data_IF_804193621344
#
_entry.id   IF_804193621344
#
_cell.length_a   1.000
_cell.length_b   1.000
_cell.length_c   1.000
_cell.angle_alpha   90.00
_cell.angle_beta   90.00
_cell.angle_gamma   90.00
#
_symmetry.space_group_name_H-M   'P 1'
#
loop_
_entity.id
_entity.type
_entity.pdbx_description
1 polymer ?
#
# COMPACT_ATOMS: atom_id res chain seq x y z
N UNK A 1 -7.76 16.70 24.91
CA UNK A 1 -7.56 16.11 26.05
C UNK A 1 -6.63 15.00 26.66
N UNK A 2 -5.63 15.34 27.49
CA UNK A 2 -4.58 15.09 27.79
C UNK A 2 -4.64 13.02 27.64
N UNK A 3 -3.77 12.53 26.37
CA UNK A 3 -3.83 11.41 26.11
C UNK A 3 -2.61 10.48 27.32
N UNK A 4 -3.11 9.61 27.69
CA UNK A 4 -2.48 9.24 29.13
C UNK A 4 -1.55 8.34 28.63
N UNK A 5 -0.05 7.97 28.77
CA UNK A 5 0.82 7.26 28.21
C UNK A 5 0.59 5.91 28.62
N UNK A 6 1.22 5.04 27.25
CA UNK A 6 0.21 3.40 27.75
C UNK A 6 1.48 3.19 28.37
N UNK A 7 1.08 1.67 29.12
CA UNK A 7 1.89 1.15 29.79
C UNK A 7 2.64 0.36 28.78
N UNK A 8 3.87 -0.06 29.18
CA UNK A 8 5.14 -0.66 29.13
C UNK A 8 4.41 -2.11 27.93
N UNK A 9 3.70 -2.76 28.85
CA UNK A 9 3.37 -4.21 27.95
C UNK A 9 2.10 -3.57 26.87
N UNK A 10 1.38 -2.43 26.90
CA UNK A 10 0.27 -1.79 25.99
C UNK A 10 1.41 -1.49 24.82
N UNK A 11 2.39 -1.03 24.96
CA UNK A 11 3.05 -0.32 23.83
C UNK A 11 3.76 -1.54 23.39
N UNK A 12 4.62 -2.60 23.77
CA UNK A 12 4.80 -3.54 23.44
C UNK A 12 4.01 -4.32 22.40
N UNK A 13 2.45 -4.77 23.05
CA UNK A 13 1.67 -4.88 22.51
C UNK A 13 1.44 -4.25 20.69
N UNK A 14 1.14 -2.84 21.05
CA UNK A 14 1.18 -1.95 19.54
C UNK A 14 2.43 -2.18 18.73
N UNK A 15 3.65 -1.81 19.02
CA UNK A 15 4.60 -2.41 18.70
C UNK A 15 5.10 -3.35 17.75
N UNK A 16 3.93 -4.50 18.45
CA UNK A 16 4.54 -5.87 17.89
C UNK A 16 3.14 -5.94 16.53
N UNK A 17 2.01 -5.75 16.88
CA UNK A 17 1.05 -5.43 15.79
C UNK A 17 1.53 -3.91 14.63
N UNK A 18 2.07 -3.10 14.93
CA UNK A 18 2.78 -2.46 13.75
C UNK A 18 3.77 -3.16 13.00
N UNK A 19 4.71 -3.93 13.89
CA UNK A 19 5.78 -4.09 13.43
C UNK A 19 5.37 -5.83 12.14
N UNK A 20 4.05 -6.67 12.72
CA UNK A 20 3.74 -7.48 12.25
C UNK A 20 3.10 -7.16 10.83
N UNK A 21 2.59 -5.86 11.42
CA UNK A 21 1.24 -5.53 10.01
C UNK A 21 2.30 -4.90 9.11
N UNK A 22 3.45 -4.07 8.76
CA UNK A 22 4.53 -3.48 8.09
C UNK A 22 5.09 -5.12 7.71
N UNK A 23 5.26 -6.06 8.49
CA UNK A 23 6.63 -7.16 7.78
C UNK A 23 5.35 -8.22 6.72
N UNK A 24 3.97 -8.17 6.88
CA UNK A 24 3.28 -9.26 6.43
C UNK A 24 2.18 -8.93 5.91
N UNK A 25 1.74 -7.43 6.23
CA UNK A 25 0.12 -7.04 5.49
C UNK A 25 -0.73 -7.46 5.83
N UNK A 26 -0.78 -7.50 6.82
CA UNK A 26 -2.24 -8.01 7.53
C UNK A 26 -1.84 -8.13 9.00
N UNK A 27 -2.98 -7.61 9.77
CA UNK A 27 -2.70 -7.83 11.62
C UNK A 27 -2.41 -9.13 11.63
N UNK A 28 -1.93 -9.22 12.91
CA UNK A 28 -1.64 -10.67 13.89
C UNK A 28 -3.01 -10.92 14.47
N UNK A 29 -2.55 -12.20 14.84
CA UNK A 29 -4.11 -12.79 15.76
C UNK A 29 -3.62 -12.34 16.62
N UNK A 30 -4.93 -12.60 18.09
CA UNK A 30 -4.46 -12.56 19.23
C UNK A 30 -3.30 -13.82 19.67
N UNK A 31 -3.30 -14.73 19.32
CA UNK A 31 -2.60 -15.88 19.19
C UNK A 31 -1.29 -15.81 19.26
N UNK A 32 -0.99 -15.07 18.00
CA UNK A 32 0.40 -14.31 17.76
C UNK A 32 1.03 -13.25 18.94
N UNK A 33 -0.08 -12.85 19.20
CA UNK A 33 0.40 -11.22 19.95
C UNK A 33 0.75 -11.69 21.25
N UNK A 34 -0.28 -12.73 22.08
CA UNK A 34 0.33 -13.48 23.17
C UNK A 34 1.47 -13.81 22.99
N UNK A 35 1.93 -14.94 22.07
CA UNK A 35 3.30 -15.60 22.03
C UNK A 35 4.07 -14.54 21.42
N UNK A 36 4.23 -13.33 21.16
CA UNK A 36 5.39 -11.97 20.81
C UNK A 36 5.73 -11.77 22.11
N UNK A 37 4.31 -11.22 23.09
CA UNK A 37 4.86 -10.58 24.54
C UNK A 37 5.27 -11.59 25.59
N UNK A 38 4.56 -12.62 25.40
CA UNK A 38 4.74 -13.23 26.72
C UNK A 38 3.24 -13.89 27.65
N UNK A 39 2.51 -13.38 26.68
CA UNK A 39 1.02 -13.27 27.39
C UNK A 39 0.55 -15.03 27.04
N UNK A 40 0.23 -15.93 28.54
CA UNK A 40 -0.07 -17.33 28.18
C UNK A 40 -2.03 -17.58 27.76
N UNK A 41 -2.49 -16.33 28.20
CA UNK A 41 -4.02 -16.05 27.94
C UNK A 41 -4.26 -15.24 26.87
N UNK A 42 -5.53 -15.70 26.22
CA UNK A 42 -6.01 -15.08 25.09
C UNK A 42 -7.10 -13.86 25.37
N UNK A 43 -7.65 -13.55 26.51
CA UNK A 43 -8.23 -13.11 27.79
C UNK A 43 -7.62 -12.18 28.14
N UNK A 44 -6.36 -11.86 28.52
CA UNK A 44 -5.43 -11.01 28.80
C UNK A 44 -5.14 -10.00 27.62
N UNK A 45 -4.71 -10.89 26.25
CA UNK A 45 -4.50 -9.88 24.76
C UNK A 45 -5.68 -8.83 24.59
N UNK A 46 -7.00 -9.75 24.72
CA UNK A 46 -8.09 -9.07 24.58
C UNK A 46 -8.54 -7.89 25.04
N UNK A 47 -8.49 -7.87 26.71
CA UNK A 47 -8.21 -6.93 27.42
C UNK A 47 -7.14 -5.62 26.81
N UNK A 48 -6.15 -5.83 26.74
CA UNK A 48 -5.00 -4.93 26.90
C UNK A 48 -5.26 -4.56 25.06
N UNK A 49 -6.21 -5.35 23.97
CA UNK A 49 -6.63 -4.45 23.07
C UNK A 49 -7.38 -3.66 23.06
N UNK A 50 -8.35 -3.79 24.14
CA UNK A 50 -9.83 -3.37 24.16
C UNK A 50 -9.47 -1.84 24.82
N UNK A 51 -8.37 -1.50 25.69
CA UNK A 51 -7.50 -0.64 26.02
C UNK A 51 -6.90 0.43 25.06
N UNK A 52 -6.11 -0.55 24.21
CA UNK A 52 -5.33 0.09 22.92
C UNK A 52 -7.10 0.67 22.59
N UNK A 53 -7.95 -0.09 22.03
CA UNK A 53 -8.89 0.75 21.14
C UNK A 53 -9.49 1.69 21.90
N UNK A 54 -9.99 1.51 22.76
CA UNK A 54 -10.33 2.78 23.99
C UNK A 54 -9.80 4.36 23.64
N UNK A 55 -8.78 3.70 23.95
CA UNK A 55 -7.49 4.82 23.71
C UNK A 55 -6.93 5.11 22.18
N UNK A 56 -7.97 4.69 21.27
CA UNK A 56 -7.75 5.27 19.82
C UNK A 56 -6.02 5.06 19.03
N UNK A 57 -5.65 3.94 19.64
CA UNK A 57 -4.45 3.35 19.07
C UNK A 57 -4.43 2.36 18.19
N UNK A 58 -5.53 1.47 18.47
CA UNK A 58 -6.21 0.54 17.08
C UNK A 58 -7.50 0.99 17.18
N UNK A 59 -7.88 -0.05 16.02
CA UNK A 59 -9.95 0.16 15.68
C UNK A 59 -9.65 -1.50 15.47
N UNK A 60 -10.70 -2.03 16.13
CA UNK A 60 -11.18 -3.84 15.80
C UNK A 60 -12.38 -4.24 15.68
N UNK A 61 -12.82 -4.64 14.78
CA UNK A 61 -14.08 -5.36 14.84
C UNK A 61 -14.18 -6.70 15.70
N UNK A 62 -14.85 -6.78 16.49
CA UNK A 62 -14.72 -8.18 17.62
C UNK A 62 -15.50 -9.67 17.00
N UNK A 63 -16.23 -9.34 15.71
CA UNK A 63 -16.90 -10.00 15.06
C UNK A 63 -16.00 -10.95 13.88
N UNK A 64 -15.22 -10.47 13.83
CA UNK A 64 -13.91 -10.38 12.65
C UNK A 64 -12.74 -11.02 13.01
N UNK A 65 -11.94 -11.92 12.83
CA UNK A 65 -10.87 -12.13 13.11
C UNK A 65 -9.70 -11.50 11.97
N UNK A 66 -8.92 -10.80 12.20
CA UNK A 66 -7.92 -9.98 11.61
C UNK A 66 -8.26 -8.63 10.80
N UNK A 67 -9.19 -8.36 11.47
CA UNK A 67 -9.30 -6.79 11.49
C UNK A 67 -8.89 -5.98 12.56
N UNK A 68 -7.66 -5.74 12.88
CA UNK A 68 -6.92 -4.97 13.82
C UNK A 68 -6.31 -3.39 12.77
N UNK A 69 -7.04 -2.43 12.79
CA UNK A 69 -6.23 -1.21 12.14
C UNK A 69 -5.69 -0.12 13.10
N UNK A 70 -4.56 0.23 12.86
CA UNK A 70 -4.03 1.13 13.75
C UNK A 70 -3.77 2.09 13.65
N UNK A 71 -4.37 2.65 14.35
CA UNK A 71 -4.75 4.44 14.32
C UNK A 71 -3.35 5.30 14.71
N UNK A 72 -3.15 5.78 13.90
CA UNK A 72 -1.55 6.38 14.31
C UNK A 72 -1.83 8.13 14.51
N UNK A 73 -2.27 7.85 15.98
CA UNK A 73 -2.15 9.07 16.72
C UNK A 73 -0.96 9.63 17.21
N UNK A 74 -0.48 10.26 16.83
CA UNK A 74 0.53 11.47 17.32
C UNK A 74 1.70 11.12 18.76
N UNK A 75 2.17 9.64 18.24
CA UNK A 75 3.18 9.09 19.01
C UNK A 75 4.39 9.49 18.52
N UNK A 76 4.20 9.41 17.18
CA UNK A 76 6.07 9.67 16.49
C UNK A 76 6.11 11.17 16.35
N UNK A 77 6.64 11.84 17.47
CA UNK A 77 7.56 13.01 16.93
C UNK A 77 8.83 12.60 17.64
N UNK A 78 9.58 13.04 16.63
CA UNK A 78 11.13 13.15 16.85
C UNK A 78 11.97 11.33 17.03
N UNK A 79 11.94 10.83 16.00
CA UNK A 79 13.10 11.01 15.03
C UNK A 79 13.05 10.51 13.68
N UNK A 80 12.93 11.57 13.09
CA UNK A 80 14.37 12.26 12.48
C UNK A 80 15.33 10.84 12.11
N UNK A 81 15.05 10.05 11.70
CA UNK A 81 16.02 9.50 11.12
C UNK A 81 15.76 10.43 9.27
N UNK A 82 17.11 10.65 10.24
CA UNK A 82 17.95 12.03 8.84
C UNK A 82 17.51 10.93 7.04
N UNK A 83 17.07 12.05 6.14
CA UNK A 83 16.87 12.00 5.09
C UNK A 83 17.92 11.36 4.90
N UNK A 84 18.18 10.32 3.59
CA UNK A 84 18.78 9.88 2.61
C UNK A 84 17.71 9.59 1.62
N UNK A 85 17.75 10.07 0.35
CA UNK A 85 17.06 9.97 -0.61
C UNK A 85 16.12 11.00 -0.49
N UNK A 86 15.39 12.36 -1.27
CA UNK A 86 14.46 13.05 -1.53
C UNK A 86 13.01 11.80 -2.59
N UNK A 87 12.40 11.45 -1.21
CA UNK A 87 11.24 10.58 -1.42
C UNK A 87 9.95 11.37 -1.01
N UNK A 88 9.05 11.56 -1.95
CA UNK A 88 7.83 12.41 -1.90
C UNK A 88 6.98 11.29 -0.65
N UNK A 89 6.23 12.42 0.47
CA UNK A 89 5.78 11.80 1.10
C UNK A 89 4.25 11.79 1.33
N UNK A 90 3.61 10.20 1.81
CA UNK A 90 1.99 10.06 1.91
C UNK A 90 1.70 10.67 3.07
N UNK A 91 0.55 11.96 2.71
CA UNK A 91 -0.24 12.36 3.84
C UNK A 91 -1.41 11.62 4.09
N UNK A 92 -1.46 10.97 5.03
CA UNK A 92 -2.90 10.55 5.61
C UNK A 92 -3.76 11.49 6.26
N UNK A 93 -5.35 12.04 6.19
CA UNK A 93 -5.90 12.64 7.15
C UNK A 93 -6.90 11.89 6.83
N UNK A 94 -6.68 11.45 8.52
CA UNK A 94 -7.96 10.13 9.34
C UNK A 94 -9.54 11.13 9.53
N UNK A 95 -9.32 12.04 9.82
CA UNK A 95 -11.11 13.12 10.29
C UNK A 95 -11.49 13.19 8.10
N UNK A 96 -11.01 14.06 7.94
CA UNK A 96 -11.55 13.53 6.30
C UNK A 96 -11.56 12.36 5.39
N UNK A 97 -11.21 11.28 6.05
CA UNK A 97 -11.03 9.87 5.47
C UNK A 97 -10.75 10.09 3.93
N UNK A 98 -9.29 10.71 3.56
CA UNK A 98 -8.61 10.85 2.42
C UNK A 98 -6.80 10.83 2.99
N UNK A 99 -6.29 10.67 1.92
CA UNK A 99 -5.32 10.26 1.32
C UNK A 99 -4.54 10.93 0.15
N UNK A 100 -3.51 11.60 0.89
CA UNK A 100 -3.04 12.19 -0.34
C UNK A 100 -1.79 11.52 -0.95
N UNK A 101 -2.17 11.40 -2.53
CA UNK A 101 -0.64 10.15 -2.77
C UNK A 101 -0.10 11.05 -3.98
N UNK A 102 1.41 10.71 -4.15
CA UNK A 102 2.04 11.78 -5.35
C UNK A 102 1.25 11.00 -6.90
N UNK A 103 0.92 11.74 -7.60
CA UNK A 103 1.22 11.48 -9.31
C UNK A 103 2.56 11.54 -9.37
N UNK A 104 2.56 10.33 -10.15
CA UNK A 104 4.07 9.89 -10.82
C UNK A 104 3.93 9.93 -12.20
N UNK A 105 4.61 11.02 -12.52
CA UNK A 105 4.61 11.03 -14.41
C UNK A 105 5.40 10.17 -15.07
N UNK A 106 6.85 10.49 -15.22
CA UNK A 106 7.72 9.52 -15.66
C UNK A 106 8.81 8.52 -15.10
N UNK A 107 8.00 7.19 -14.66
CA UNK A 107 8.97 6.18 -14.07
C UNK A 107 10.19 5.95 -14.99
N UNK A 108 11.56 6.73 -14.45
CA UNK A 108 12.53 6.32 -15.01
C UNK A 108 13.39 4.68 -14.09
N UNK A 109 14.04 4.30 -14.91
CA UNK A 109 14.98 2.90 -14.25
C UNK A 109 16.01 3.36 -13.61
N UNK A 110 16.57 2.84 -12.04
CA UNK A 110 16.90 3.08 -10.89
C UNK A 110 16.76 4.49 -10.33
N UNK A 111 16.41 4.85 -10.25
CA UNK A 111 15.52 5.74 -9.12
C UNK A 111 14.21 5.59 -8.44
N UNK A 112 13.92 5.38 -7.14
CA UNK A 112 12.54 5.28 -6.45
C UNK A 112 11.71 5.66 -7.35
N UNK A 113 10.59 5.08 -6.92
CA UNK A 113 9.20 5.63 -7.80
C UNK A 113 8.51 6.73 -7.79
N UNK A 114 8.71 7.15 -5.94
CA UNK A 114 8.69 8.10 -5.39
C UNK A 114 9.53 9.19 -5.36
N UNK A 115 10.70 9.37 -6.07
CA UNK A 115 11.59 10.09 -5.67
C UNK A 115 10.84 11.46 -6.26
N UNK A 116 10.78 12.60 -5.54
CA UNK A 116 11.03 13.88 -6.18
C UNK A 116 10.66 13.76 -7.23
N UNK A 117 11.72 13.77 -8.02
CA UNK A 117 11.88 13.69 -9.67
C UNK A 117 11.00 13.30 -10.19
N UNK A 118 10.37 12.19 -10.06
CA UNK A 118 9.20 11.36 -10.61
C UNK A 118 7.87 11.67 -10.09
N UNK A 119 8.11 13.03 -9.42
CA UNK A 119 6.49 13.25 -8.69
C UNK A 119 6.04 14.98 -9.44
N UNK A 120 4.61 14.82 -10.13
CA UNK A 120 4.84 16.14 -11.09
C UNK A 120 3.63 16.80 -9.60
N UNK A 121 2.46 16.12 -9.34
CA UNK A 121 1.40 16.48 -8.58
C UNK A 121 1.41 15.60 -7.22
N UNK A 122 0.37 16.13 -6.62
CA UNK A 122 -0.04 15.36 -5.06
C UNK A 122 -1.74 15.29 -5.74
N UNK A 123 -2.63 14.04 -5.37
CA UNK A 123 -3.90 14.00 -5.51
C UNK A 123 -4.32 13.27 -4.25
N UNK A 124 -5.08 14.04 -3.48
CA UNK A 124 -5.84 13.84 -2.57
C UNK A 124 -7.43 12.80 -2.66
N UNK A 125 -7.29 11.55 -2.66
CA UNK A 125 -8.30 10.82 -2.56
C UNK A 125 -9.00 10.16 -1.34
N UNK A 126 -10.26 9.79 -1.81
CA UNK A 126 -11.17 8.91 -0.59
C UNK A 126 -9.95 7.43 -0.18
N UNK A 127 -10.07 7.08 1.38
CA UNK A 127 -9.10 6.42 2.07
C UNK A 127 -10.07 4.64 1.40
N UNK A 128 -11.49 4.89 1.05
CA UNK A 128 -12.26 3.64 0.59
C UNK A 128 -11.56 3.25 -0.67
N UNK A 129 -10.77 4.49 -1.35
CA UNK A 129 -10.37 4.03 -3.16
C UNK A 129 -8.88 3.36 -2.89
N UNK A 130 -8.38 4.14 -2.02
CA UNK A 130 -6.77 3.78 -2.20
C UNK A 130 -6.77 2.69 -1.63
N UNK A 131 -7.05 1.98 0.04
CA UNK A 131 -7.02 1.10 0.61
C UNK A 131 -6.08 1.41 1.64
N UNK A 132 -4.72 1.83 1.28
CA UNK A 132 -3.00 1.74 2.12
C UNK A 132 -2.49 3.14 1.72
N UNK A 133 -1.72 3.28 2.33
CA UNK A 133 -1.03 4.54 2.66
C UNK A 133 0.55 4.23 1.56
N UNK A 134 0.82 2.88 1.07
CA UNK A 134 2.33 2.67 0.14
C UNK A 134 1.77 2.33 -1.19
N UNK A 135 0.42 3.57 -1.52
CA UNK A 135 0.20 4.00 -2.62
C UNK A 135 0.65 5.10 -4.00
N UNK A 136 1.07 5.07 -4.80
CA UNK A 136 0.65 6.45 -5.88
C UNK A 136 0.06 6.22 -7.23
N UNK A 137 -0.29 7.15 -7.77
CA UNK A 137 -0.88 7.10 -8.82
C UNK A 137 -0.03 7.57 -9.83
N UNK A 138 -0.36 6.82 -11.46
CA UNK A 138 0.38 7.00 -12.51
C UNK A 138 -0.71 7.67 -13.31
N UNK A 139 -0.48 8.36 -14.46
CA UNK A 139 -1.08 8.50 -15.55
C UNK A 139 -1.01 7.45 -16.55
N UNK A 140 -1.74 6.89 -17.50
CA UNK A 140 -1.92 6.07 -18.24
C UNK A 140 -1.77 6.37 -19.47
N UNK A 141 -0.82 5.85 -20.67
CA UNK A 141 -0.35 6.51 -21.84
C UNK A 141 0.08 5.05 -22.35
N UNK A 142 -1.19 5.28 -23.79
CA UNK A 142 -1.48 4.76 -24.91
C UNK A 142 -2.70 3.64 -24.27
N UNK A 143 -2.84 2.46 -25.50
CA UNK A 143 -4.07 1.76 -25.86
C UNK A 143 -4.25 -0.07 -25.64
N UNK A 144 -2.91 -0.03 -24.34
CA UNK A 144 -2.39 -1.61 -24.58
C UNK A 144 -3.84 -2.33 -23.15
N UNK A 145 -4.53 -1.62 -23.04
CA UNK A 145 -5.51 -1.95 -21.75
C UNK A 145 -6.82 -1.60 -21.98
N UNK A 146 -7.73 -1.25 -22.84
CA UNK A 146 -8.74 -1.33 -23.77
C UNK A 146 -9.58 -1.83 -23.11
N UNK A 147 -9.30 -3.24 -23.50
CA UNK A 147 -10.25 -4.15 -23.03
C UNK A 147 -10.38 -4.31 -21.61
N UNK A 148 -9.57 -3.65 -20.70
CA UNK A 148 -9.90 -3.90 -19.33
C UNK A 148 -10.47 -2.71 -18.75
N UNK A 149 -10.94 -1.48 -19.98
CA UNK A 149 -11.22 -0.60 -19.85
C UNK A 149 -10.54 0.54 -19.30
N UNK A 150 -9.05 0.48 -19.19
CA UNK A 150 -8.34 1.88 -19.05
C UNK A 150 -7.86 2.15 -20.42
N UNK A 151 -7.92 3.25 -20.48
CA UNK A 151 -7.90 4.22 -21.94
C UNK A 151 -6.71 5.26 -21.46
N UNK A 152 -6.29 5.45 -22.94
CA UNK A 152 -5.23 7.00 -22.34
C UNK A 152 -5.98 8.11 -21.92
N UNK A 153 -4.78 8.74 -20.92
CA UNK A 153 -4.83 9.55 -20.14
C UNK A 153 -5.83 9.52 -18.96
N UNK A 154 -6.32 8.21 -18.62
CA UNK A 154 -6.78 7.61 -17.30
C UNK A 154 -5.69 7.82 -15.90
N UNK A 155 -6.52 8.09 -15.10
CA UNK A 155 -5.45 7.75 -13.51
C UNK A 155 -5.71 6.62 -12.58
N UNK A 156 -4.29 5.96 -12.44
CA UNK A 156 -4.85 4.60 -11.84
C UNK A 156 -3.97 4.54 -10.54
N UNK A 157 -4.54 4.08 -9.42
CA UNK A 157 -3.97 3.64 -8.15
C UNK A 157 -3.42 2.60 -8.20
N UNK A 158 -2.12 3.02 -7.73
CA UNK A 158 -0.99 1.64 -7.91
C UNK A 158 -0.32 1.49 -6.80
N UNK A 159 -1.16 0.15 -5.93
CA UNK A 159 -0.42 0.04 -4.32
C UNK A 159 0.80 -0.57 -4.74
N UNK A 160 2.09 -0.12 -4.14
CA UNK A 160 3.39 -0.82 -4.30
C UNK A 160 3.66 -1.91 -3.47
N UNK A 161 4.23 -2.90 -4.50
CA UNK A 161 4.65 -4.35 -3.93
C UNK A 161 5.56 -4.82 -5.20
N UNK A 162 6.14 -5.67 -4.67
CA UNK A 162 7.17 -6.29 -5.81
C UNK A 162 7.09 -7.79 -6.91
N UNK A 163 5.65 -8.48 -6.42
CA UNK A 163 5.15 -9.14 -6.79
C UNK A 163 3.80 -9.36 -7.33
N UNK A 164 3.10 -10.31 -7.50
CA UNK A 164 1.79 -10.02 -8.06
C UNK A 164 1.14 -11.68 -9.04
N UNK A 165 -0.14 -11.99 -8.56
CA UNK A 165 -0.76 -12.77 -8.63
C UNK A 165 -1.04 -12.99 -10.30
N UNK A 166 -1.21 -14.25 -10.56
CA UNK A 166 -1.67 -14.34 -12.27
C UNK A 166 -3.12 -13.97 -12.68
N UNK A 167 -3.03 -13.02 -13.87
CA UNK A 167 -4.50 -12.19 -13.71
C UNK A 167 -4.77 -10.92 -12.88
N UNK A 168 -3.56 -10.46 -12.30
CA UNK A 168 -3.63 -9.08 -11.37
C UNK A 168 -3.14 -8.17 -12.85
N UNK A 169 -3.56 -7.00 -12.79
CA UNK A 169 -3.34 -5.66 -13.49
C UNK A 169 -1.90 -4.98 -12.88
N UNK A 170 -1.06 -5.12 -13.52
CA UNK A 170 0.29 -4.31 -12.63
C UNK A 170 1.00 -3.40 -13.58
N UNK A 171 2.00 -2.70 -12.78
CA UNK A 171 2.70 -1.82 -13.30
C UNK A 171 3.87 -2.40 -13.15
N UNK A 172 4.58 -2.81 -14.53
CA UNK A 172 6.30 -3.22 -14.30
C UNK A 172 7.11 -2.21 -15.23
N UNK A 173 8.35 -2.66 -14.46
CA UNK A 173 9.19 -1.78 -15.41
C UNK A 173 9.66 -2.83 -16.44
N UNK A 174 10.27 -2.51 -18.02
CA UNK A 174 10.63 -2.94 -18.74
C UNK A 174 10.85 -2.11 -19.57
N UNK A 175 13.05 -2.52 -19.66
CA UNK A 175 13.82 -1.33 -20.50
C UNK A 175 13.83 -0.18 -20.01
N UNK A 176 13.52 0.31 -18.66
CA UNK A 176 13.46 1.62 -18.11
C UNK A 176 12.37 2.59 -18.64
N UNK A 177 11.08 1.56 -19.17
CA UNK A 177 9.99 2.36 -18.93
C UNK A 177 8.74 1.46 -18.18
N UNK A 178 8.05 2.22 -17.79
CA UNK A 178 7.05 1.51 -16.77
C UNK A 178 5.36 1.12 -18.00
N UNK A 179 4.98 0.37 -17.68
CA UNK A 179 3.70 0.02 -18.39
C UNK A 179 3.01 -0.94 -17.66
N UNK A 180 1.33 -0.45 -18.27
CA UNK A 180 0.65 -1.07 -17.49
C UNK A 180 -0.02 -2.36 -18.35
N UNK A 181 -0.17 -4.07 -17.80
CA UNK A 181 -0.14 -5.21 -18.21
C UNK A 181 -1.15 -6.03 -16.80
N UNK A 182 -1.31 -7.07 -18.04
CA UNK A 182 -2.10 -8.08 -17.11
C UNK A 182 -1.09 -9.20 -16.65
N UNK A 183 -0.27 -9.29 -15.49
CA UNK A 183 0.40 -10.34 -15.31
C UNK A 183 -0.03 -11.88 -14.94
N UNK A 184 1.20 -12.99 -16.24
CA UNK A 184 0.67 -14.24 -15.65
C UNK A 184 2.56 -14.69 -15.40
N UNK A 185 2.47 -15.78 -14.49
CA UNK A 185 3.67 -16.72 -14.66
C UNK A 185 3.40 -18.01 -15.73
N UNK A 186 4.53 -18.13 -16.50
CA UNK A 186 4.43 -19.30 -17.00
C UNK A 186 5.62 -20.06 -16.52
N UNK A 187 5.68 -21.04 -17.08
CA UNK A 187 7.02 -22.19 -16.89
C UNK A 187 8.44 -21.49 -16.68
N UNK A 188 9.07 -20.71 -16.94
CA UNK A 188 10.22 -20.40 -17.71
C UNK A 188 10.01 -18.62 -18.30
N UNK A 189 9.33 -18.27 -17.26
CA UNK A 189 9.31 -16.86 -18.51
C UNK A 189 7.55 -16.02 -17.43
N UNK A 190 7.67 -14.68 -17.48
CA UNK A 190 6.56 -13.76 -16.86
C UNK A 190 5.90 -13.52 -18.50
N UNK A 191 4.59 -13.43 -18.48
CA UNK A 191 3.98 -12.85 -19.40
C UNK A 191 2.92 -11.47 -19.21
N UNK A 192 3.52 -10.89 -19.66
CA UNK A 192 2.73 -9.35 -19.54
C UNK A 192 1.79 -9.10 -20.59
N UNK A 193 0.54 -9.50 -20.36
CA UNK A 193 -0.50 -9.46 -21.29
C UNK A 193 -1.03 -8.03 -21.58
N UNK A 194 -0.97 -7.69 -22.59
CA UNK A 194 -1.47 -6.47 -23.06
C UNK A 194 -3.34 -7.13 -23.28
N UNK A 195 -4.56 -5.70 -22.51
CA UNK A 195 -5.62 -6.18 -22.76
C UNK A 195 -6.18 -5.29 -23.92
N UNK A 196 -5.91 -5.93 -25.15
CA UNK A 196 -5.90 -4.98 -26.68
C UNK A 196 -5.70 -5.89 -27.41
N UNK A 197 -6.66 -6.61 -28.50
CA UNK A 197 -6.18 -7.33 -29.55
C UNK A 197 -5.23 -7.10 -30.60
N UNK A 198 -5.23 -6.28 -30.76
CA UNK A 198 -4.30 -5.75 -32.07
C UNK A 198 -2.79 -5.47 -31.12
N UNK A 199 -2.19 -5.74 -29.73
CA UNK A 199 -1.42 -6.38 -29.47
C UNK A 199 -0.41 -7.51 -28.90
N UNK A 200 0.71 -7.48 -29.35
CA UNK A 200 1.29 -8.98 -28.60
C UNK A 200 1.61 -8.92 -27.45
N UNK A 201 1.88 -10.63 -26.46
CA UNK A 201 2.30 -10.57 -25.52
C UNK A 201 3.60 -10.25 -25.17
N UNK A 202 4.12 -8.95 -24.18
CA UNK A 202 5.69 -9.29 -23.81
C UNK A 202 5.96 -10.28 -22.91
N UNK A 203 6.72 -11.15 -23.36
CA UNK A 203 7.73 -11.98 -22.59
C UNK A 203 8.95 -11.60 -22.13
N UNK A 204 9.21 -11.72 -20.74
CA UNK A 204 9.80 -11.06 -19.72
C UNK A 204 10.70 -12.34 -18.44
N UNK A 205 12.05 -12.52 -18.63
CA UNK A 205 12.79 -13.35 -17.49
C UNK A 205 12.08 -12.74 -16.25
N UNK A 206 12.25 -11.52 -15.80
CA UNK A 206 12.52 -11.10 -14.28
C UNK A 206 11.88 -9.51 -14.48
N UNK A 207 10.55 -9.25 -14.81
CA UNK A 207 10.13 -7.98 -14.57
C UNK A 207 10.49 -7.38 -13.22
N UNK A 208 10.81 -6.17 -12.97
CA UNK A 208 11.02 -4.90 -11.81
C UNK A 208 9.05 -4.81 -11.89
N UNK A 209 8.17 -5.37 -10.85
CA UNK A 209 6.90 -5.13 -10.65
C UNK A 209 6.99 -4.17 -9.69
N UNK A 210 6.61 -2.55 -9.63
CA UNK A 210 6.50 -1.50 -9.13
C UNK A 210 5.29 -1.77 -8.25
N UNK A 211 3.97 -2.28 -8.77
CA UNK A 211 2.96 -2.36 -8.03
C UNK A 211 1.93 -2.99 -8.85
N UNK A 212 0.52 -3.27 -8.20
CA UNK A 212 -0.79 -3.29 -8.39
C UNK A 212 -1.84 -2.51 -8.32
N UNK A 213 -2.75 -2.77 -9.78
CA UNK A 213 -3.56 -1.73 -9.61
C UNK A 213 -4.67 -1.83 -8.81
N UNK A 214 -5.06 -1.12 -8.05
CA UNK A 214 -6.20 -1.31 -7.43
C UNK A 214 -7.47 -0.42 -7.53
N UNK A 215 -7.23 0.76 -8.15
CA UNK A 215 -8.29 1.84 -8.60
C UNK A 215 -8.14 2.34 -9.93
N UNK A 216 -9.03 2.85 -10.52
CA UNK A 216 -9.12 3.78 -11.71
C UNK A 216 -9.90 4.75 -11.75
N UNK A 217 -9.20 6.31 -12.42
CA UNK A 217 -10.66 7.28 -12.33
C UNK A 217 -10.37 8.24 -13.66
N UNK A 218 -11.32 8.44 -14.20
CA UNK A 218 -10.86 9.41 -15.19
C UNK A 218 -11.86 10.55 -15.56
N UNK A 219 -11.51 11.57 -15.58
CA UNK A 219 -11.91 12.74 -16.06
C UNK A 219 -12.75 12.49 -17.06
N UNK A 220 -14.03 13.03 -16.78
CA UNK A 220 -14.58 13.59 -18.50
C UNK A 220 -15.21 14.76 -18.77
N UNK A 221 -14.31 15.71 -18.70
CA UNK A 221 -14.38 16.29 -19.37
C UNK A 221 -14.58 16.92 -20.40
#
# INVERSE_FOLDING_TARGET
>A
MAKDRLSKRQLDIYNFICKYTDEHGFPPSVREIGKAVGLASPSTVHMHLKVLQERGYIKRDSKKPRTIEVVDGEGRRTTSAVSAHGVAEIKQDLDSNSISLPLVGRVAAGIPILAEQNVEETLTLPTSIVGDASSFVLRVHGHSMINAGILDGDYIVVKEQHDAHDGEIVVALINDSATVKTFYREKDRIRLQPENDSMEPIYVQNPVILGRVTGLFRSIS
#
